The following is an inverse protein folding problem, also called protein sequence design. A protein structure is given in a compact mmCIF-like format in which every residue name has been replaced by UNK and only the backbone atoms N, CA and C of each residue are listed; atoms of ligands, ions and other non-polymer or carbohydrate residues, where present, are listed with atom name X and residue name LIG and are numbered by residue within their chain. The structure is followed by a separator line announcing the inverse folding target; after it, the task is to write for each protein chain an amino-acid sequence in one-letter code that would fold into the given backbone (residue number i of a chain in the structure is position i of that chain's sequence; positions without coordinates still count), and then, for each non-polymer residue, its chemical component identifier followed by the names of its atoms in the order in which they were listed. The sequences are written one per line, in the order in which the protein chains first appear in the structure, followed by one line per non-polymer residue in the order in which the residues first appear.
data_IF_100883518282
#
_entry.id   IF_100883518282
#
_cell.length_a   1.000
_cell.length_b   1.000
_cell.length_c   1.000
_cell.angle_alpha   90.00
_cell.angle_beta   90.00
_cell.angle_gamma   90.00
#
_symmetry.space_group_name_H-M   'P 1'
#
loop_
_entity.id
_entity.type
_entity.pdbx_description
1 polymer ?
#
# COMPACT_ATOMS: atom_id res chain seq x y z
N UNK A 1 31.27 -16.67 50.68
CA UNK A 1 32.26 -17.67 49.50
C UNK A 1 31.96 -17.21 47.66
N UNK A 2 32.92 -16.43 47.78
CA UNK A 2 34.30 -16.96 47.17
C UNK A 2 33.76 -17.69 46.10
N UNK A 3 34.20 -17.48 44.62
CA UNK A 3 35.42 -16.56 43.74
C UNK A 3 34.84 -16.68 42.50
N UNK A 4 35.34 -15.77 42.09
CA UNK A 4 36.49 -15.65 40.68
C UNK A 4 35.42 -15.80 39.28
N UNK A 5 36.11 -14.40 38.47
CA UNK A 5 37.01 -14.15 37.28
C UNK A 5 36.51 -14.95 36.23
N UNK A 6 36.63 -14.57 35.15
CA UNK A 6 37.93 -14.03 34.41
C UNK A 6 36.94 -13.56 32.59
N UNK A 7 37.62 -12.35 32.73
CA UNK A 7 37.59 -11.56 31.44
C UNK A 7 38.56 -12.37 30.09
N UNK A 8 37.68 -12.06 29.56
CA UNK A 8 38.56 -12.25 28.07
C UNK A 8 38.21 -11.92 27.00
N UNK A 9 39.16 -10.26 26.80
CA UNK A 9 39.30 -9.51 25.42
C UNK A 9 40.09 -10.38 24.86
N UNK A 10 39.40 -11.34 23.64
CA UNK A 10 40.50 -11.59 22.27
C UNK A 10 40.23 -10.40 21.45
N UNK A 11 40.85 -9.54 21.73
CA UNK A 11 41.48 -8.59 20.14
C UNK A 11 42.60 -9.23 19.58
N UNK A 12 41.93 -9.55 18.24
CA UNK A 12 42.77 -10.54 17.29
C UNK A 12 42.44 -9.42 16.04
N UNK A 13 43.99 -8.49 16.17
CA UNK A 13 44.41 -7.71 14.99
C UNK A 13 44.93 -9.12 13.38
N UNK A 14 44.47 -9.65 12.97
CA UNK A 14 45.07 -10.08 11.79
C UNK A 14 44.97 -9.28 10.44
N UNK A 15 46.14 -8.25 10.33
CA UNK A 15 46.53 -8.02 9.25
C UNK A 15 47.18 -8.86 8.15
N UNK A 16 45.82 -8.83 7.37
CA UNK A 16 47.14 -10.34 6.07
C UNK A 16 46.37 -9.71 4.87
N UNK A 17 47.14 -9.06 3.79
CA UNK A 17 46.90 -8.66 2.55
C UNK A 17 47.04 -10.12 1.94
N UNK A 18 46.25 -10.30 1.09
CA UNK A 18 46.40 -10.94 -0.03
C UNK A 18 45.48 -10.76 -1.15
N UNK A 19 45.70 -10.70 -2.32
CA UNK A 19 44.96 -10.24 -3.18
C UNK A 19 43.47 -10.54 -3.96
N UNK A 20 42.88 -9.58 -4.29
CA UNK A 20 41.84 -9.91 -5.44
C UNK A 20 40.65 -11.08 -5.48
N UNK A 21 39.66 -10.85 -4.13
CA UNK A 21 38.46 -10.89 -4.56
C UNK A 21 37.50 -10.20 -4.06
N UNK A 22 36.54 -9.57 -5.01
CA UNK A 22 35.58 -9.06 -4.79
C UNK A 22 35.22 -8.85 -3.07
N UNK A 23 34.42 -7.59 -2.39
CA UNK A 23 33.53 -7.67 -1.37
C UNK A 23 32.72 -8.79 -0.92
N UNK A 24 33.61 -9.64 -0.47
CA UNK A 24 32.73 -11.06 -0.36
C UNK A 24 32.90 -11.80 0.97
N UNK A 25 31.47 -12.28 1.37
CA UNK A 25 31.03 -13.10 2.68
C UNK A 25 32.36 -13.95 2.70
N UNK A 26 32.74 -13.78 4.53
CA UNK A 26 33.93 -14.85 4.52
C UNK A 26 33.45 -16.22 4.69
N UNK A 27 33.59 -17.16 4.69
CA UNK A 27 33.46 -18.58 5.03
C UNK A 27 32.69 -18.72 6.13
N UNK A 28 33.30 -17.79 7.03
CA UNK A 28 31.99 -18.05 8.62
C UNK A 28 30.75 -17.62 8.75
N UNK A 29 30.95 -16.25 7.99
CA UNK A 29 29.58 -15.46 7.38
C UNK A 29 28.57 -16.15 6.67
N UNK A 30 29.43 -16.74 5.32
CA UNK A 30 28.30 -17.81 4.29
C UNK A 30 27.86 -19.14 5.52
N UNK A 31 28.57 -19.60 7.04
CA UNK A 31 28.19 -20.94 7.53
C UNK A 31 27.42 -20.49 8.61
N UNK A 32 27.14 -18.79 9.27
CA UNK A 32 26.22 -18.42 9.99
C UNK A 32 25.16 -18.67 9.04
N UNK A 33 25.27 -17.61 8.16
CA UNK A 33 24.05 -17.22 7.39
C UNK A 33 22.95 -18.54 6.69
N UNK A 34 24.23 -19.77 6.63
CA UNK A 34 23.05 -20.88 6.14
C UNK A 34 22.72 -21.76 7.47
N UNK A 35 23.28 -21.38 8.73
CA UNK A 35 22.43 -22.00 9.92
C UNK A 35 21.17 -21.24 10.19
N UNK A 36 21.23 -19.99 10.20
CA UNK A 36 19.86 -19.10 10.33
C UNK A 36 18.87 -19.55 9.27
N UNK A 37 18.87 -19.51 8.01
CA UNK A 37 18.66 -19.69 6.89
C UNK A 37 17.85 -21.24 7.30
N UNK A 38 18.25 -22.52 7.50
CA UNK A 38 17.74 -23.79 7.98
C UNK A 38 17.07 -23.29 9.46
N UNK A 39 17.22 -22.54 10.38
CA UNK A 39 16.80 -22.24 11.27
C UNK A 39 15.22 -21.48 11.47
N UNK A 40 14.84 -20.93 10.24
CA UNK A 40 14.51 -20.26 9.63
C UNK A 40 13.35 -21.29 8.33
N UNK A 41 13.72 -21.49 8.43
CA UNK A 41 12.92 -22.87 7.34
C UNK A 41 12.87 -22.50 6.00
N UNK A 42 14.08 -21.70 5.25
CA UNK A 42 14.18 -21.08 4.24
C UNK A 42 15.11 -21.70 3.33
N UNK A 43 15.63 -23.57 3.70
CA UNK A 43 16.55 -24.04 3.13
C UNK A 43 15.89 -25.15 2.98
N UNK A 44 15.28 -26.16 2.14
CA UNK A 44 14.78 -27.33 1.88
C UNK A 44 15.50 -28.52 1.62
N UNK A 45 16.15 -29.73 1.82
CA UNK A 45 17.15 -30.24 1.68
C UNK A 45 16.05 -31.69 0.76
N UNK A 46 16.87 -32.10 -0.32
CA UNK A 46 15.79 -33.13 -1.29
C UNK A 46 14.54 -32.76 -2.11
N UNK A 47 14.16 -33.36 -3.03
CA UNK A 47 13.38 -33.44 -3.82
C UNK A 47 11.70 -33.13 -3.95
N UNK A 48 11.73 -33.13 -2.45
CA UNK A 48 9.73 -33.11 -2.45
C UNK A 48 9.58 -31.80 -1.51
N UNK A 49 10.00 -30.49 -1.41
CA UNK A 49 10.22 -29.31 -0.42
C UNK A 49 10.46 -28.27 -1.49
N UNK A 50 10.13 -28.35 -2.80
CA UNK A 50 11.10 -27.23 -3.27
C UNK A 50 10.00 -26.56 -4.53
N UNK A 51 9.74 -24.84 -3.80
CA UNK A 51 10.32 -24.07 -3.22
C UNK A 51 10.45 -24.74 -1.54
N UNK A 52 10.85 -24.22 -0.69
CA UNK A 52 10.50 -24.04 0.52
C UNK A 52 8.73 -23.61 0.74
N UNK A 53 8.27 -23.95 2.01
CA UNK A 53 7.15 -23.24 2.22
C UNK A 53 7.51 -22.09 2.85
N UNK A 54 6.68 -20.82 1.78
CA UNK A 54 6.97 -19.40 2.61
C UNK A 54 5.81 -19.37 3.56
N UNK A 55 6.25 -18.81 4.98
CA UNK A 55 5.70 -18.58 6.18
C UNK A 55 4.78 -17.15 5.86
N UNK A 56 3.53 -17.29 5.41
CA UNK A 56 2.79 -16.48 5.24
C UNK A 56 2.47 -15.71 6.47
N UNK A 57 3.16 -14.55 6.53
CA UNK A 57 3.32 -13.59 7.70
C UNK A 57 2.06 -12.50 7.12
N UNK A 58 0.71 -13.13 7.89
CA UNK A 58 -0.56 -11.89 7.56
C UNK A 58 -0.23 -11.14 8.79
N UNK A 59 -0.31 -9.48 8.82
CA UNK A 59 -0.56 -8.74 9.69
C UNK A 59 -1.62 -8.82 10.53
N UNK A 60 -2.76 -8.84 9.44
CA UNK A 60 -4.20 -8.86 10.91
C UNK A 60 -4.64 -10.32 10.81
N UNK A 61 -5.08 -10.40 12.18
CA UNK A 61 -5.73 -11.04 12.36
C UNK A 61 -7.52 -11.19 11.90
N UNK A 62 -7.89 -12.52 11.84
CA UNK A 62 -9.06 -12.88 11.05
C UNK A 62 -10.46 -12.18 11.53
N UNK A 63 -10.24 -11.26 12.62
CA UNK A 63 -11.28 -10.51 13.55
C UNK A 63 -10.96 -9.39 13.16
N UNK A 64 -9.87 -8.39 12.95
CA UNK A 64 -9.33 -7.32 12.15
C UNK A 64 -9.84 -7.12 10.87
N UNK A 65 -9.67 -8.18 9.92
CA UNK A 65 -10.42 -8.14 8.78
C UNK A 65 -12.04 -8.06 8.92
N UNK A 66 -12.57 -9.22 9.51
CA UNK A 66 -14.06 -8.76 9.50
C UNK A 66 -14.46 -7.19 9.58
N UNK A 67 -14.01 -6.94 11.18
CA UNK A 67 -14.51 -5.45 11.76
C UNK A 67 -13.98 -4.69 10.92
N UNK A 68 -12.83 -4.58 9.43
CA UNK A 68 -12.50 -4.01 8.89
C UNK A 68 -13.63 -3.75 8.05
N UNK A 69 -14.50 -4.75 6.86
CA UNK A 69 -14.74 -4.77 6.39
C UNK A 69 -16.38 -4.20 6.62
N UNK A 70 -16.68 -5.06 7.47
CA UNK A 70 -18.39 -4.13 8.63
C UNK A 70 -18.01 -2.91 8.59
N UNK A 71 -17.22 -1.92 8.53
CA UNK A 71 -17.14 -0.66 8.13
C UNK A 71 -16.80 0.21 7.27
N UNK A 72 -16.20 -1.02 6.10
CA UNK A 72 -16.01 -0.42 4.87
C UNK A 72 -17.66 -0.47 4.39
N UNK A 73 -18.39 -2.00 4.78
CA UNK A 73 -20.01 -1.72 4.34
C UNK A 73 -20.89 -0.46 4.79
N UNK A 74 -20.59 -0.52 6.01
CA UNK A 74 -21.21 0.76 6.87
C UNK A 74 -20.79 2.30 5.88
N UNK A 75 -19.72 2.27 5.62
CA UNK A 75 -19.51 3.52 4.89
C UNK A 75 -19.61 3.47 3.31
N UNK A 76 -20.49 2.51 2.75
CA UNK A 76 -21.25 2.31 1.13
C UNK A 76 -19.82 2.02 0.43
N UNK A 77 -18.39 2.02 1.06
CA UNK A 77 -17.19 1.55 -0.25
C UNK A 77 -17.15 0.32 -0.88
N UNK A 78 -18.14 -0.54 -0.02
CA UNK A 78 -18.18 -2.19 -0.85
C UNK A 78 -19.69 -2.84 -1.06
N UNK A 79 -19.73 -2.93 -2.63
CA UNK A 79 -20.56 -3.10 -3.13
C UNK A 79 -20.95 -5.09 -2.85
N UNK A 80 -22.24 -5.39 -2.70
CA UNK A 80 -22.55 -6.41 -2.29
C UNK A 80 -23.33 -7.21 -3.69
N UNK A 81 -23.26 -6.08 -4.46
CA UNK A 81 -24.23 -6.84 -5.90
C UNK A 81 -23.81 -6.27 -7.18
N UNK A 82 -23.85 -7.30 -8.02
CA UNK A 82 -23.13 -6.91 -9.08
C UNK A 82 -23.43 -5.91 -10.18
N UNK A 83 -24.87 -5.17 -9.64
CA UNK A 83 -25.07 -4.42 -10.70
C UNK A 83 -25.04 -2.71 -9.43
N UNK A 84 -24.31 -2.93 -8.46
CA UNK A 84 -24.06 -2.21 -7.89
C UNK A 84 -22.91 -1.34 -7.47
N UNK A 85 -21.98 -1.45 -8.96
CA UNK A 85 -20.18 -0.64 -9.47
C UNK A 85 -21.17 0.76 -10.14
N UNK A 86 -20.50 1.36 -9.79
CA UNK A 86 -19.44 1.91 -8.71
C UNK A 86 -20.37 2.08 -7.10
N UNK A 87 -19.40 1.45 -6.30
CA UNK A 87 -20.09 2.13 -4.81
C UNK A 87 -20.80 3.33 -4.87
N UNK A 88 -21.99 3.54 -4.69
CA UNK A 88 -22.73 5.05 -4.91
C UNK A 88 -22.17 5.91 -3.62
N UNK A 89 -20.95 6.69 -3.94
CA UNK A 89 -20.34 7.34 -2.75
C UNK A 89 -21.47 8.25 -2.20
N UNK A 90 -21.24 8.33 -0.72
CA UNK A 90 -22.47 9.28 -0.23
C UNK A 90 -22.54 10.62 -0.23
N UNK A 91 -21.65 11.28 -0.95
CA UNK A 91 -21.87 12.40 -1.68
C UNK A 91 -22.19 12.48 -2.72
N UNK A 92 -23.02 11.80 -3.52
CA UNK A 92 -23.33 13.03 -4.81
C UNK A 92 -23.86 14.51 -3.78
N UNK A 93 -22.65 15.45 -4.01
CA UNK A 93 -23.27 17.13 -4.27
C UNK A 93 -24.81 17.02 -4.86
N UNK A 94 -25.90 17.34 -4.01
CA UNK A 94 -26.99 17.56 -4.97
C UNK A 94 -26.79 18.43 -6.29
N UNK A 95 -27.03 18.27 -7.06
CA UNK A 95 -26.61 18.91 -8.16
C UNK A 95 -27.70 19.95 -8.51
N UNK A 96 -27.53 20.73 -9.06
CA UNK A 96 -29.40 22.10 -8.92
C UNK A 96 -29.65 21.33 -9.61
N UNK A 97 -31.20 21.13 -8.96
CA UNK A 97 -32.05 20.52 -9.74
C UNK A 97 -32.83 21.37 -10.96
N UNK A 98 -32.93 20.58 -11.79
CA UNK A 98 -33.82 20.84 -13.63
C UNK A 98 -34.30 22.40 -13.25
N UNK A 99 -35.18 22.89 -12.16
CA UNK A 99 -35.81 24.23 -11.83
C UNK A 99 -34.79 25.00 -11.37
N UNK A 100 -33.90 24.71 -10.69
CA UNK A 100 -33.04 25.97 -10.79
C UNK A 100 -32.12 25.67 -11.67
N UNK A 101 -32.01 25.03 -12.60
CA UNK A 101 -30.78 25.14 -13.72
C UNK A 101 -31.96 26.30 -14.74
N UNK A 102 -33.63 26.07 -14.82
CA UNK A 102 -33.65 26.68 -16.34
C UNK A 102 -34.00 28.08 -15.19
N UNK A 103 -34.56 27.95 -14.05
CA UNK A 103 -34.87 29.25 -13.43
C UNK A 103 -33.15 30.62 -13.67
N UNK A 104 -31.76 30.11 -13.49
CA UNK A 104 -30.83 30.54 -13.99
C UNK A 104 -30.67 30.91 -15.17
N UNK A 105 -31.04 29.88 -15.97
CA UNK A 105 -30.65 30.13 -17.34
C UNK A 105 -32.14 31.46 -17.90
N UNK A 106 -32.83 31.54 -17.62
CA UNK A 106 -33.83 32.44 -18.01
C UNK A 106 -33.50 33.78 -17.26
N UNK A 107 -32.65 34.24 -16.01
CA UNK A 107 -32.18 35.05 -15.34
C UNK A 107 -30.80 35.63 -16.49
N UNK A 108 -30.13 34.63 -16.88
CA UNK A 108 -29.01 34.70 -17.19
C UNK A 108 -29.32 35.55 -18.87
N UNK A 109 -30.52 34.91 -19.70
CA UNK A 109 -31.07 35.66 -20.81
C UNK A 109 -32.08 36.98 -20.42
N UNK A 110 -32.23 37.19 -19.55
CA UNK A 110 -33.08 38.58 -18.97
C UNK A 110 -31.53 39.82 -19.17
N UNK A 111 -30.49 39.07 -17.87
CA UNK A 111 -29.28 39.94 -18.08
C UNK A 111 -28.49 39.86 -19.57
N UNK A 112 -28.67 39.52 -20.94
CA UNK A 112 -27.93 39.07 -21.73
C UNK A 112 -26.75 38.91 -22.24
N UNK A 113 -26.38 37.91 -20.51
CA UNK A 113 -25.72 37.07 -20.32
C UNK A 113 -25.28 35.61 -21.14
N UNK A 114 -26.67 35.48 -21.92
CA UNK A 114 -26.49 34.20 -22.97
C UNK A 114 -27.30 34.59 -24.13
N UNK A 115 -26.53 34.68 -25.08
CA UNK A 115 -26.83 34.48 -26.58
C UNK A 115 -26.66 33.39 -27.36
N UNK A 116 -27.79 33.22 -28.50
CA UNK A 116 -27.69 31.71 -29.35
C UNK A 116 -27.38 32.63 -30.74
N UNK A 117 -26.52 31.97 -31.47
CA UNK A 117 -25.89 31.77 -32.91
C UNK A 117 -24.32 32.57 -32.56
N UNK A 118 -23.65 32.45 -33.76
CA UNK A 118 -22.40 32.59 -33.74
C UNK A 118 -22.45 34.09 -34.31
N UNK A 119 -23.25 34.97 -34.45
CA UNK A 119 -23.14 36.41 -34.83
C UNK A 119 -22.94 37.53 -33.80
N UNK A 120 -23.05 36.74 -32.63
CA UNK A 120 -22.95 37.83 -31.26
C UNK A 120 -22.68 37.42 -30.47
N UNK A 121 -21.20 36.46 -30.41
CA UNK A 121 -20.26 36.06 -29.82
C UNK A 121 -19.22 37.07 -29.32
N UNK A 122 -18.48 37.40 -28.84
CA UNK A 122 -18.72 37.02 -27.08
C UNK A 122 -20.42 37.92 -26.93
N UNK A 123 -21.56 37.74 -25.45
CA UNK A 123 -22.09 37.90 -25.66
C UNK A 123 -22.19 39.57 -24.70
N UNK A 124 -22.88 40.53 -25.28
CA UNK A 124 -22.05 42.00 -24.70
C UNK A 124 -22.86 42.33 -23.42
N UNK A 125 -22.20 41.97 -22.42
CA UNK A 125 -22.64 42.19 -20.77
C UNK A 125 -22.02 43.74 -20.58
N UNK A 126 -22.78 44.56 -20.22
CA UNK A 126 -21.96 45.93 -19.90
C UNK A 126 -20.81 45.50 -18.37
#
# INVERSE_FOLDING_TARGET
MKALATALMVTATLVGMSAAHADGKTREQVQQELQAAKAAGTVTFGELDYPPAVAQTTSLSREQVQQELQSAKAAGQVTSAELDYPPKTVAQTAGKSRAEVRQELADAKARGEYTFGELDYPPKGR
#
